data_IF_080581352606
#
_entry.id   IF_080581352606
#
_cell.length_a   1.000
_cell.length_b   1.000
_cell.length_c   1.000
_cell.angle_alpha   90.00
_cell.angle_beta   90.00
_cell.angle_gamma   90.00
#
_symmetry.space_group_name_H-M   'P 1'
#
loop_
_entity.id
_entity.type
_entity.pdbx_description
1 polymer ?
#
# COMPACT_ATOMS: atom_id res chain seq x y z
N UNK A 1 5.01 -54.36 2.60
CA UNK A 1 6.36 -53.73 3.60
C UNK A 1 7.68 -52.52 2.67
N UNK A 2 7.45 -51.37 4.01
CA UNK A 2 8.85 -50.65 3.71
C UNK A 2 9.05 -49.88 2.35
N UNK A 3 8.98 -48.97 2.32
CA UNK A 3 9.64 -48.09 2.90
C UNK A 3 9.22 -46.69 2.99
N UNK A 4 8.26 -46.62 4.29
CA UNK A 4 8.10 -45.04 5.34
C UNK A 4 9.54 -44.41 5.41
N UNK A 5 10.16 -43.66 5.24
CA UNK A 5 11.66 -43.05 4.94
C UNK A 5 12.09 -41.77 4.16
N UNK A 6 11.67 -41.10 3.98
CA UNK A 6 12.47 -39.47 3.59
C UNK A 6 11.62 -38.30 4.69
N UNK A 7 11.65 -38.32 5.53
CA UNK A 7 10.38 -37.15 6.76
C UNK A 7 11.89 -36.27 6.56
N UNK A 8 12.25 -35.48 5.39
CA UNK A 8 13.28 -34.38 5.42
C UNK A 8 12.41 -33.31 4.04
N UNK A 9 10.97 -33.09 3.56
CA UNK A 9 11.07 -32.47 2.71
C UNK A 9 10.08 -31.00 3.78
N UNK A 10 10.79 -30.34 3.65
CA UNK A 10 9.98 -29.00 4.30
C UNK A 10 9.25 -28.55 3.77
N UNK A 11 7.89 -28.60 4.16
CA UNK A 11 6.67 -27.89 3.12
C UNK A 11 6.84 -26.55 2.78
N UNK A 12 7.65 -26.02 3.17
CA UNK A 12 7.92 -24.38 2.92
C UNK A 12 8.76 -24.34 1.89
N UNK A 13 9.81 -25.40 1.53
CA UNK A 13 10.89 -25.04 0.32
C UNK A 13 10.40 -25.40 -1.48
N UNK A 14 10.14 -24.15 -1.63
CA UNK A 14 9.77 -24.08 -3.50
C UNK A 14 10.64 -25.17 -4.07
N UNK A 15 9.86 -26.49 -4.31
CA UNK A 15 10.12 -27.95 -4.94
C UNK A 15 10.30 -27.70 -6.99
N UNK A 16 9.43 -26.57 -7.56
CA UNK A 16 9.87 -26.28 -8.86
C UNK A 16 10.76 -24.90 -9.03
N UNK A 17 11.43 -25.17 -10.09
CA UNK A 17 12.28 -23.99 -10.45
C UNK A 17 11.22 -22.49 -10.66
N UNK A 18 9.79 -22.65 -10.94
CA UNK A 18 9.22 -21.35 -11.18
C UNK A 18 9.15 -21.06 -10.02
N UNK A 19 8.61 -21.79 -9.06
CA UNK A 19 8.13 -21.36 -7.64
C UNK A 19 9.92 -20.73 -6.93
N UNK A 20 10.50 -20.86 -6.90
CA UNK A 20 12.02 -20.20 -6.36
C UNK A 20 12.28 -18.94 -7.05
N UNK A 21 11.57 -18.73 -8.57
CA UNK A 21 11.69 -17.53 -9.59
C UNK A 21 10.24 -17.13 -9.03
N UNK A 22 9.21 -17.11 -9.07
CA UNK A 22 8.29 -16.38 -8.40
C UNK A 22 8.46 -15.77 -6.56
N UNK A 23 9.18 -16.44 -6.04
CA UNK A 23 9.38 -15.59 -4.93
C UNK A 23 10.72 -14.60 -4.86
N UNK A 24 11.10 -15.08 -5.19
CA UNK A 24 12.73 -14.02 -5.82
C UNK A 24 11.83 -12.76 -6.24
N UNK A 25 10.96 -12.72 -7.42
CA UNK A 25 10.03 -11.73 -8.19
C UNK A 25 9.01 -11.15 -6.89
N UNK A 26 8.39 -12.03 -6.31
CA UNK A 26 7.72 -11.62 -5.50
C UNK A 26 8.14 -10.64 -4.09
N UNK A 27 9.25 -10.72 -3.52
CA UNK A 27 10.34 -9.70 -2.58
C UNK A 27 10.16 -8.67 -3.39
N UNK A 28 11.14 -8.44 -4.64
CA UNK A 28 11.79 -7.66 -5.06
C UNK A 28 10.82 -6.55 -5.63
N UNK A 29 9.26 -7.03 -5.71
CA UNK A 29 7.85 -6.37 -6.26
C UNK A 29 7.58 -5.66 -4.51
N UNK A 30 7.69 -6.22 -3.57
CA UNK A 30 7.20 -6.07 -2.25
C UNK A 30 7.79 -5.16 -1.80
N UNK A 31 9.54 -5.03 -2.11
CA UNK A 31 9.82 -3.71 -1.49
C UNK A 31 9.19 -2.48 -2.09
N UNK A 32 8.99 -2.63 -3.43
CA UNK A 32 8.58 -1.04 -4.10
C UNK A 32 7.29 -0.74 -3.85
N UNK A 33 6.50 -2.00 -3.34
CA UNK A 33 5.01 -2.02 -2.88
C UNK A 33 5.13 -1.69 -1.50
N UNK A 34 5.82 -1.42 -0.43
CA UNK A 34 5.60 -1.12 0.78
C UNK A 34 6.24 0.21 0.95
N UNK A 35 7.45 0.70 -0.39
CA UNK A 35 7.46 1.84 -0.36
C UNK A 35 6.74 3.10 -0.51
N UNK A 36 6.04 2.40 -1.65
CA UNK A 36 4.68 3.22 -2.12
C UNK A 36 3.09 3.52 -0.90
N UNK A 37 3.26 2.24 -0.11
CA UNK A 37 2.67 2.26 0.98
C UNK A 37 2.68 2.81 1.87
N UNK A 38 3.92 3.20 2.75
CA UNK A 38 4.29 3.99 3.25
C UNK A 38 4.22 5.63 2.95
N UNK A 39 4.55 5.76 1.83
CA UNK A 39 4.59 7.48 1.51
C UNK A 39 3.04 8.05 1.49
N UNK A 40 2.24 6.68 0.99
CA UNK A 40 0.97 7.40 1.15
C UNK A 40 0.21 7.35 2.47
N UNK A 41 0.63 6.78 3.21
CA UNK A 41 0.02 6.24 4.95
C UNK A 41 0.41 7.55 5.60
N UNK A 42 1.86 7.82 5.14
CA UNK A 42 2.21 9.08 5.67
C UNK A 42 1.43 10.35 5.60
N UNK A 43 1.51 10.78 4.04
CA UNK A 43 0.81 12.25 3.37
C UNK A 43 -0.87 11.74 3.91
N UNK A 44 -1.40 10.93 3.66
CA UNK A 44 -2.75 10.69 4.83
C UNK A 44 -3.04 10.86 6.42
N UNK A 45 -1.73 10.51 6.74
CA UNK A 45 -1.86 10.96 8.30
C UNK A 45 -1.54 12.24 8.55
N UNK A 46 -0.97 13.05 7.50
CA UNK A 46 -0.10 14.68 7.84
C UNK A 46 -1.72 15.54 7.37
N UNK A 47 -2.59 14.77 6.80
CA UNK A 47 -3.56 15.60 6.04
C UNK A 47 -4.89 15.47 7.14
N UNK A 48 -4.76 14.09 8.07
CA UNK A 48 -5.76 14.04 9.41
C UNK A 48 -5.59 14.44 9.90
N UNK A 49 -4.10 14.82 10.58
CA UNK A 49 -3.60 15.65 12.06
C UNK A 49 -3.99 17.09 11.59
N UNK A 50 -3.88 17.35 10.30
CA UNK A 50 -4.17 19.14 10.00
C UNK A 50 -5.73 19.12 10.05
N UNK A 51 -6.39 18.61 9.82
CA UNK A 51 -7.36 18.07 9.87
C UNK A 51 -8.73 18.53 11.00
N UNK A 52 -7.66 17.96 12.12
CA UNK A 52 -8.14 18.11 13.12
C UNK A 52 -7.55 19.36 14.26
N UNK A 53 -6.40 19.72 14.11
CA UNK A 53 -6.01 21.35 14.03
C UNK A 53 -6.46 22.42 13.38
N UNK A 54 -7.56 22.13 12.83
CA UNK A 54 -8.75 23.33 12.04
C UNK A 54 -7.77 24.15 11.33
N UNK A 55 -6.83 24.19 10.39
CA UNK A 55 -5.96 24.91 9.74
C UNK A 55 -6.31 24.24 8.00
N UNK A 56 -7.25 25.18 7.66
CA UNK A 56 -7.77 25.04 6.34
C UNK A 56 -7.14 25.26 5.13
N UNK A 57 -6.03 26.52 5.30
CA UNK A 57 -5.27 26.66 4.17
C UNK A 57 -4.15 25.75 4.01
N UNK A 58 -3.67 25.13 5.23
CA UNK A 58 -2.47 24.15 5.55
C UNK A 58 -2.93 22.93 4.79
N UNK A 59 -4.55 22.40 5.26
CA UNK A 59 -4.85 21.19 4.99
C UNK A 59 -5.07 21.15 3.16
N UNK A 60 -5.61 22.76 2.59
CA UNK A 60 -5.85 22.45 1.13
C UNK A 60 -4.27 21.90 0.26
N UNK A 61 -3.25 22.48 0.90
CA UNK A 61 -2.41 22.69 -0.14
C UNK A 61 -1.48 20.94 0.16
N UNK A 62 -1.90 20.45 1.52
CA UNK A 62 -1.50 18.94 1.63
C UNK A 62 -2.32 18.21 0.77
N UNK A 63 -3.91 18.56 0.64
CA UNK A 63 -4.89 17.58 -0.44
C UNK A 63 -3.93 17.23 -1.65
N UNK A 64 -3.43 17.82 -2.19
CA UNK A 64 -2.77 18.15 -3.34
C UNK A 64 -1.78 17.18 -3.65
N UNK A 65 -1.04 16.87 -2.69
CA UNK A 65 0.37 16.13 -2.22
C UNK A 65 -0.31 14.67 -2.17
N UNK A 66 -1.30 14.51 -0.88
CA UNK A 66 -2.21 13.66 -0.92
C UNK A 66 -2.74 12.66 -2.35
N UNK A 67 -3.25 13.32 -3.10
CA UNK A 67 -3.74 13.09 -4.32
C UNK A 67 -2.77 12.72 -5.00
N UNK A 68 -1.28 13.36 -5.22
CA UNK A 68 -0.38 12.43 -6.52
C UNK A 68 -0.17 11.44 -5.98
N UNK A 69 -0.21 11.51 -4.38
CA UNK A 69 0.61 10.24 -3.51
C UNK A 69 -0.49 8.75 -3.95
N UNK A 70 -1.74 9.01 -3.59
CA UNK A 70 -2.92 8.01 -3.56
C UNK A 70 -2.87 7.65 -5.45
N UNK A 71 -2.57 9.19 -6.03
CA UNK A 71 -2.62 8.21 -7.86
C UNK A 71 -1.69 7.55 -8.38
N UNK A 72 -0.19 7.81 -7.51
CA UNK A 72 1.11 7.29 -7.79
C UNK A 72 0.98 5.59 -7.49
N UNK A 73 0.08 5.65 -6.13
CA UNK A 73 0.46 4.19 -5.67
C UNK A 73 -1.14 3.33 -6.80
N UNK A 74 -2.40 3.98 -7.49
CA UNK A 74 -2.60 3.61 -7.94
C UNK A 74 -2.09 2.86 -9.37
N UNK A 75 -1.57 3.96 -10.23
CA UNK A 75 -0.44 3.24 -10.96
C UNK A 75 0.21 2.14 -11.23
N UNK A 76 0.72 2.11 -9.87
CA UNK A 76 1.78 0.96 -9.39
C UNK A 76 0.64 -0.10 -9.39
N UNK A 77 0.03 -0.32 -9.29
CA UNK A 77 -1.59 -1.21 -9.27
C UNK A 77 -1.07 -2.07 -7.49
N UNK A 78 -0.24 -0.85 -6.61
CA UNK A 78 -0.10 -1.29 -5.63
C UNK A 78 -1.45 -1.03 -4.57
N UNK A 79 -2.39 -0.51 -5.24
CA UNK A 79 -3.57 0.10 -4.29
C UNK A 79 -4.99 0.04 -6.18
N UNK A 80 -6.09 -0.62 -5.74
CA UNK A 80 -6.95 -0.60 -6.86
C UNK A 80 -7.51 0.61 -7.04
N UNK A 81 -8.20 0.92 -8.70
CA UNK A 81 -8.63 1.99 -8.58
C UNK A 81 -9.86 2.81 -7.79
N UNK A 82 -11.17 1.66 -7.15
CA UNK A 82 -11.85 2.15 -5.90
C UNK A 82 -11.25 2.20 -5.00
N UNK A 83 -10.25 1.65 -4.65
CA UNK A 83 -9.95 1.87 -3.05
C UNK A 83 -9.38 3.22 -3.11
N UNK A 84 -8.79 3.67 -4.78
CA UNK A 84 -7.92 5.35 -4.54
C UNK A 84 -9.07 6.07 -4.50
N UNK A 85 -10.17 5.87 -5.31
CA UNK A 85 -11.18 6.77 -5.21
C UNK A 85 -11.76 7.04 -4.00
N UNK A 86 -12.26 5.88 -3.43
CA UNK A 86 -12.62 5.98 -2.03
C UNK A 86 -12.02 6.78 -1.15
N UNK A 87 -10.20 6.20 -1.13
CA UNK A 87 -9.57 7.48 -0.14
C UNK A 87 -9.16 9.00 -0.30
N UNK A 88 -9.62 8.91 -2.11
CA UNK A 88 -9.84 10.75 -2.54
C UNK A 88 -10.98 11.23 -2.28
N UNK A 89 -12.21 10.54 -1.89
CA UNK A 89 -13.82 10.90 -1.27
C UNK A 89 -13.55 11.31 0.51
N UNK A 90 -13.01 10.04 1.06
CA UNK A 90 -12.99 10.58 2.46
C UNK A 90 -12.28 11.64 2.90
N UNK A 91 -10.87 12.02 2.17
CA UNK A 91 -10.38 13.19 2.36
C UNK A 91 -11.12 14.02 2.04
N UNK A 92 -11.85 14.31 0.46
CA UNK A 92 -12.45 15.49 0.74
C UNK A 92 -13.60 16.12 1.41
N UNK A 93 -14.07 15.14 2.51
CA UNK A 93 -15.48 14.81 3.26
C UNK A 93 -14.72 15.43 4.59
N UNK A 94 -13.64 14.92 4.28
CA UNK A 94 -13.19 15.59 5.82
C UNK A 94 -12.61 16.71 6.34
N UNK A 95 -12.38 17.44 4.92
CA UNK A 95 -11.85 18.64 4.87
C UNK A 95 -13.30 19.64 4.89
N UNK A 96 -14.36 19.10 3.94
CA UNK A 96 -15.31 19.94 3.65
C UNK A 96 -16.43 19.84 4.97
N UNK A 97 -16.22 19.01 5.82
CA UNK A 97 -16.92 18.84 7.17
C UNK A 97 -15.96 19.94 8.38
N UNK A 98 -14.74 20.41 7.91
CA UNK A 98 -13.99 21.32 8.96
C UNK A 98 -14.46 22.73 8.30
N UNK A 99 -14.31 22.84 7.15
CA UNK A 99 -14.70 23.88 6.02
C UNK A 99 -16.00 24.79 6.71
#
# INVERSE_FOLDING_TARGET
MQNLRNAVYCRDMPITKSAKRNIRAGEKKKVYNDRRKKAMKEVVKEVKTLALAKDKKTAQATLAAAYKAIDKAAKGNTIKKNTAARKKSRLAKMIKKIA
#
